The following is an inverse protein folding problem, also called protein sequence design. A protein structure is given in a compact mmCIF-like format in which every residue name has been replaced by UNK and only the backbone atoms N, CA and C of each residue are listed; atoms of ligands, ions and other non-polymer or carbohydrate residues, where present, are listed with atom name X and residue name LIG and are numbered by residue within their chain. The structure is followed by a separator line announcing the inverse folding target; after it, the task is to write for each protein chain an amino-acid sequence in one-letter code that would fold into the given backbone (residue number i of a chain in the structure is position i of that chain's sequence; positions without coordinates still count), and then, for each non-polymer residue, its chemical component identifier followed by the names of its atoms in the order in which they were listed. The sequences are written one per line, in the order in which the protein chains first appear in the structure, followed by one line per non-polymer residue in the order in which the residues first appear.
data_IF_382790237603
#
_entry.id   IF_382790237603
#
_cell.length_a   1.000
_cell.length_b   1.000
_cell.length_c   1.000
_cell.angle_alpha   90.00
_cell.angle_beta   90.00
_cell.angle_gamma   90.00
#
_symmetry.space_group_name_H-M   'P 1'
#
loop_
_entity.id
_entity.type
_entity.pdbx_description
1 polymer ?
#
# COMPACT_ATOMS: atom_id res chain seq x y z
N UNK A 1 4.52 -25.96 -7.09
CA UNK A 1 4.58 -24.59 -6.54
C UNK A 1 4.33 -23.63 -8.13
N UNK A 2 3.84 -22.55 -7.55
CA UNK A 2 3.19 -21.53 -8.18
C UNK A 2 2.90 -20.32 -8.18
N UNK A 3 1.97 -19.21 -8.58
CA UNK A 3 1.34 -18.31 -8.06
C UNK A 3 0.05 -17.85 -8.51
N UNK A 4 -0.99 -16.97 -8.57
CA UNK A 4 -2.01 -17.04 -9.01
C UNK A 4 -2.18 -15.40 -9.49
N UNK A 5 -2.64 -15.11 -10.31
CA UNK A 5 -2.73 -13.78 -11.26
C UNK A 5 -3.96 -13.53 -11.74
N UNK A 6 -4.85 -12.33 -10.90
CA UNK A 6 -6.00 -11.73 -11.44
C UNK A 6 -5.72 -11.08 -12.29
N UNK A 7 -6.40 -11.12 -13.43
CA UNK A 7 -6.29 -10.11 -14.65
C UNK A 7 -7.44 -10.14 -15.75
N UNK A 8 -8.22 -9.15 -15.74
CA UNK A 8 -9.18 -9.03 -16.67
C UNK A 8 -10.37 -9.85 -16.36
N UNK A 9 -10.42 -10.28 -14.89
CA UNK A 9 -11.65 -11.01 -14.48
C UNK A 9 -11.60 -12.13 -14.51
N UNK A 10 -9.99 -12.86 -14.90
CA UNK A 10 -9.72 -14.00 -15.18
C UNK A 10 -8.79 -14.55 -14.02
N UNK A 11 -8.48 -15.91 -13.25
CA UNK A 11 -7.34 -16.45 -12.96
C UNK A 11 -6.88 -16.31 -13.52
N UNK A 12 -5.35 -16.33 -13.44
CA UNK A 12 -4.31 -17.24 -14.10
C UNK A 12 -3.33 -18.01 -13.10
N UNK A 13 -2.74 -18.64 -13.17
CA UNK A 13 -2.19 -20.04 -12.75
C UNK A 13 -0.77 -20.30 -13.23
N UNK A 14 0.20 -19.71 -12.89
CA UNK A 14 1.49 -19.45 -13.06
C UNK A 14 2.83 -20.85 -12.39
N UNK A 15 2.55 -21.90 -12.48
CA UNK A 15 3.26 -22.91 -12.18
C UNK A 15 4.43 -23.68 -12.62
N UNK A 16 4.71 -24.11 -12.60
CA UNK A 16 5.68 -25.35 -12.86
C UNK A 16 5.50 -25.92 -14.48
N UNK A 17 3.99 -26.45 -14.68
CA UNK A 17 3.70 -27.06 -15.73
C UNK A 17 3.61 -26.57 -17.07
N UNK A 18 3.47 -25.50 -16.38
CA UNK A 18 3.72 -23.92 -17.57
C UNK A 18 5.16 -23.46 -17.61
N UNK A 19 5.79 -23.06 -16.50
CA UNK A 19 7.46 -22.73 -16.27
C UNK A 19 8.19 -23.66 -15.70
N UNK A 20 8.98 -24.56 -16.58
CA UNK A 20 9.69 -25.57 -15.25
C UNK A 20 10.87 -25.08 -14.70
N UNK A 21 10.71 -23.81 -14.70
CA UNK A 21 12.01 -22.94 -13.30
C UNK A 21 11.47 -22.65 -12.44
N UNK A 22 9.97 -23.13 -11.67
CA UNK A 22 9.38 -23.17 -10.99
C UNK A 22 9.41 -24.57 -10.07
N UNK A 23 9.99 -25.33 -10.95
CA UNK A 23 9.99 -27.26 -10.45
C UNK A 23 10.93 -26.84 -8.99
N UNK A 24 12.00 -25.93 -8.54
CA UNK A 24 12.78 -25.60 -7.73
C UNK A 24 12.38 -24.57 -6.49
N UNK A 25 10.96 -23.95 -7.03
CA UNK A 25 10.45 -23.20 -6.49
C UNK A 25 9.30 -22.74 -5.22
N UNK A 26 9.07 -22.86 -4.14
CA UNK A 26 8.31 -23.15 -3.12
C UNK A 26 8.15 -22.17 -2.23
N UNK A 27 6.68 -21.90 -1.92
CA UNK A 27 7.03 -21.48 -0.48
C UNK A 27 7.09 -19.19 -1.10
N UNK A 28 6.48 -19.05 -1.93
CA UNK A 28 6.31 -17.69 -2.02
C UNK A 28 6.10 -16.91 -1.00
N UNK A 29 6.37 -16.06 -0.30
CA UNK A 29 5.57 -15.49 0.38
C UNK A 29 5.52 -14.00 0.51
N UNK A 30 6.47 -13.19 -0.21
CA UNK A 30 6.80 -11.69 -0.45
C UNK A 30 6.63 -11.43 -2.31
N UNK A 31 6.21 -10.27 -2.68
CA UNK A 31 5.99 -10.01 -4.06
C UNK A 31 5.66 -8.75 -4.54
N UNK A 32 6.66 -8.46 -5.10
CA UNK A 32 6.17 -6.45 -5.31
C UNK A 32 6.55 -6.08 -7.24
N UNK A 33 6.19 -5.29 -7.46
CA UNK A 33 6.07 -4.83 -8.92
C UNK A 33 6.85 -4.00 -9.27
N UNK A 34 7.96 -3.99 -10.18
CA UNK A 34 8.47 -2.59 -11.09
C UNK A 34 7.22 -2.03 -11.69
N UNK A 35 6.70 -1.48 -11.41
CA UNK A 35 5.70 -0.98 -12.28
C UNK A 35 5.95 0.01 -13.71
N UNK A 36 7.27 0.33 -13.52
CA UNK A 36 8.25 1.11 -14.90
C UNK A 36 8.24 0.28 -15.96
N UNK A 37 9.11 -1.07 -15.30
CA UNK A 37 9.41 -1.97 -16.39
C UNK A 37 8.61 -2.57 -16.66
N UNK A 38 7.51 -3.31 -15.83
CA UNK A 38 6.63 -4.10 -16.14
C UNK A 38 6.81 -5.50 -15.80
N UNK A 39 7.92 -5.80 -14.30
CA UNK A 39 8.40 -6.81 -13.96
C UNK A 39 8.00 -7.45 -12.67
N UNK A 40 7.53 -8.70 -12.53
CA UNK A 40 7.19 -8.99 -11.03
C UNK A 40 8.19 -9.30 -10.26
N UNK A 41 8.53 -9.56 -8.93
CA UNK A 41 9.44 -10.33 -8.24
C UNK A 41 8.44 -10.69 -7.22
N UNK A 42 8.59 -11.83 -7.44
CA UNK A 42 8.34 -13.00 -6.32
C UNK A 42 9.22 -13.43 -5.42
N UNK A 43 9.46 -13.79 -4.12
CA UNK A 43 10.10 -13.93 -3.26
C UNK A 43 9.79 -15.76 -2.08
N UNK A 44 10.71 -16.37 -2.50
CA UNK A 44 10.80 -17.76 -1.65
C UNK A 44 11.15 -17.71 -0.05
N UNK A 45 10.43 -18.54 0.46
CA UNK A 45 11.17 -18.78 1.96
C UNK A 45 12.13 -20.03 1.86
N UNK A 46 12.89 -20.27 0.94
CA UNK A 46 13.78 -21.40 0.21
C UNK A 46 14.28 -21.07 -0.73
N UNK A 47 13.87 -21.12 -1.98
CA UNK A 47 13.86 -21.37 -3.33
C UNK A 47 14.43 -20.01 -3.70
N UNK A 48 15.02 -18.82 -3.82
CA UNK A 48 15.31 -17.69 -4.08
C UNK A 48 14.45 -16.77 -4.85
N UNK A 49 14.50 -16.19 -5.65
CA UNK A 49 14.20 -14.88 -6.26
C UNK A 49 13.48 -15.27 -7.59
N UNK A 50 11.96 -14.88 -8.02
CA UNK A 50 11.96 -15.15 -8.95
C UNK A 50 11.57 -13.47 -9.79
N UNK A 51 12.06 -13.35 -11.36
CA UNK A 51 11.69 -11.78 -11.69
C UNK A 51 10.79 -12.24 -12.61
N UNK A 52 9.48 -12.22 -12.80
CA UNK A 52 8.71 -11.88 -14.51
C UNK A 52 8.43 -10.67 -14.98
N UNK A 53 8.89 -10.90 -16.02
CA UNK A 53 8.95 -9.62 -17.27
C UNK A 53 7.43 -10.43 -17.56
N UNK A 54 6.27 -8.80 -17.63
CA UNK A 54 4.97 -9.40 -17.99
C UNK A 54 5.08 -8.89 -19.56
N UNK A 55 6.05 -8.54 -20.08
CA UNK A 55 5.99 -7.65 -21.27
C UNK A 55 6.41 -8.83 -22.46
N UNK A 56 7.54 -9.84 -22.19
CA UNK A 56 8.02 -10.97 -23.08
C UNK A 56 7.50 -12.03 -22.43
N UNK A 57 6.98 -12.65 -20.95
CA UNK A 57 6.58 -13.72 -20.56
C UNK A 57 7.39 -14.55 -20.27
N UNK A 58 8.97 -13.60 -19.87
CA UNK A 58 10.39 -14.45 -19.48
C UNK A 58 10.27 -14.17 -17.86
N UNK A 59 10.58 -15.34 -17.12
CA UNK A 59 10.96 -15.93 -15.97
C UNK A 59 12.03 -16.13 -15.71
N UNK A 60 12.98 -15.19 -14.95
CA UNK A 60 14.53 -15.46 -14.33
C UNK A 60 14.41 -16.22 -12.79
N UNK A 61 15.41 -17.22 -12.39
CA UNK A 61 15.46 -17.46 -10.91
C UNK A 61 16.46 -16.88 -10.85
N UNK A 62 16.73 -15.97 -9.20
CA UNK A 62 18.80 -15.70 -8.39
C UNK A 62 18.25 -16.46 -7.69
N UNK A 63 19.48 -17.03 -7.43
CA UNK A 63 19.64 -17.79 -5.98
C UNK A 63 21.17 -17.93 -6.04
N UNK A 64 22.06 -18.69 -6.18
CA UNK A 64 23.49 -19.07 -5.98
C UNK A 64 24.16 -17.68 -6.97
N UNK A 65 24.95 -16.82 -6.59
CA UNK A 65 25.56 -15.83 -6.92
C UNK A 65 24.97 -14.35 -7.27
N UNK A 66 23.65 -14.38 -6.61
CA UNK A 66 22.84 -13.45 -6.17
C UNK A 66 22.51 -12.89 -5.00
N UNK A 67 21.99 -14.36 -4.44
CA UNK A 67 21.89 -14.49 -3.13
C UNK A 67 22.45 -15.02 -2.27
N UNK A 68 22.36 -14.80 -0.96
CA UNK A 68 23.34 -16.03 -0.19
C UNK A 68 21.93 -16.51 0.55
N UNK A 69 22.85 -17.96 0.87
CA UNK A 69 22.28 -18.86 1.42
C UNK A 69 22.10 -18.58 2.77
N UNK A 70 21.05 -18.75 3.76
CA UNK A 70 20.94 -19.03 5.30
C UNK A 70 21.94 -19.86 5.52
N UNK A 71 22.35 -18.79 7.11
CA UNK A 71 23.48 -19.39 7.76
C UNK A 71 22.92 -21.05 8.01
N UNK A 72 23.95 -21.55 8.42
CA UNK A 72 23.36 -23.31 8.81
C UNK A 72 22.48 -24.06 8.00
N UNK A 73 22.10 -23.48 6.59
CA UNK A 73 21.07 -24.05 5.83
C UNK A 73 21.08 -23.89 4.38
N UNK A 74 22.98 -24.16 3.87
CA UNK A 74 22.73 -24.39 2.31
C UNK A 74 22.24 -24.96 1.18
N UNK A 75 22.21 -23.79 0.35
CA UNK A 75 21.60 -24.20 -0.80
C UNK A 75 19.91 -23.62 -0.09
N UNK A 76 19.72 -23.31 0.49
CA UNK A 76 18.15 -22.24 1.24
C UNK A 76 18.65 -20.96 1.35
N UNK A 77 18.06 -20.30 0.02
CA UNK A 77 18.31 -18.99 -0.70
C UNK A 77 16.73 -18.03 -0.16
N UNK A 78 16.52 -17.53 0.96
CA UNK A 78 15.44 -17.50 1.68
C UNK A 78 15.14 -15.51 1.34
N UNK A 79 13.96 -15.39 0.62
CA UNK A 79 13.81 -13.94 0.46
C UNK A 79 12.80 -13.61 1.76
N UNK A 80 12.72 -12.91 2.28
CA UNK A 80 12.05 -12.49 3.51
C UNK A 80 10.52 -11.23 3.36
N UNK A 81 11.47 -10.42 2.36
CA UNK A 81 10.71 -9.10 1.87
C UNK A 81 11.20 -8.75 0.60
N UNK A 82 10.59 -7.92 -0.03
CA UNK A 82 10.72 -6.90 -1.24
C UNK A 82 10.54 -5.61 -1.10
N UNK A 83 10.99 -5.00 -2.02
CA UNK A 83 10.86 -3.22 -1.84
C UNK A 83 11.35 -2.59 -3.76
N UNK A 84 10.65 -2.41 -4.30
CA UNK A 84 11.18 -1.62 -5.38
C UNK A 84 11.45 0.05 -5.07
N UNK A 85 12.41 0.52 -5.13
CA UNK A 85 12.26 1.84 -5.40
C UNK A 85 11.78 2.81 -6.45
N UNK A 86 11.96 4.29 -6.77
CA UNK A 86 11.80 4.81 -7.44
C UNK A 86 13.07 4.94 -8.62
N UNK A 87 14.07 4.69 -8.49
CA UNK A 87 14.99 3.99 -9.69
C UNK A 87 15.07 2.87 -9.77
N UNK A 88 13.97 2.16 -9.80
CA UNK A 88 13.94 0.19 -10.34
C UNK A 88 14.72 -0.37 -9.91
N UNK A 89 15.78 -0.05 -8.63
CA UNK A 89 16.43 -0.92 -8.31
C UNK A 89 15.51 -1.76 -6.64
N UNK A 90 16.03 -2.89 -7.39
CA UNK A 90 14.75 -4.15 -6.05
C UNK A 90 15.75 -4.34 -4.95
N UNK A 91 15.17 -3.47 -3.59
CA UNK A 91 15.58 -4.24 -2.58
C UNK A 91 14.96 -5.52 -1.97
N UNK A 92 16.12 -6.20 -1.26
CA UNK A 92 15.61 -7.81 -0.55
C UNK A 92 16.11 -7.70 0.68
N UNK A 93 15.40 -8.37 1.80
CA UNK A 93 15.84 -9.16 2.61
C UNK A 93 16.02 -10.49 2.30
N UNK A 94 17.48 -10.74 2.59
CA UNK A 94 18.04 -12.50 2.25
C UNK A 94 18.03 -12.84 3.50
N UNK A 95 16.47 -13.27 4.14
CA UNK A 95 16.62 -14.08 5.31
C UNK A 95 17.71 -14.64 6.09
N UNK A 96 18.32 -14.55 6.62
CA UNK A 96 19.35 -15.58 7.95
C UNK A 96 20.71 -15.20 6.90
N UNK A 97 21.11 -14.74 5.87
CA UNK A 97 22.37 -14.86 4.99
C UNK A 97 23.62 -13.65 6.05
N UNK A 98 24.47 -13.90 5.57
CA UNK A 98 26.14 -13.02 6.45
C UNK A 98 25.03 -11.80 5.91
N UNK A 99 25.24 -11.27 4.61
CA UNK A 99 24.79 -10.28 4.52
C UNK A 99 23.32 -10.19 3.96
N UNK A 100 23.01 -9.74 5.07
CA UNK A 100 21.41 -9.89 4.81
C UNK A 100 20.18 -8.65 4.19
N UNK A 101 20.79 -7.91 3.54
CA UNK A 101 20.24 -7.32 2.49
C UNK A 101 21.18 -7.18 1.51
N UNK A 102 19.92 -7.47 0.24
CA UNK A 102 20.78 -7.46 -1.00
C UNK A 102 19.74 -6.47 -2.03
N UNK A 103 20.22 -5.91 -3.01
CA UNK A 103 20.15 -4.37 -3.93
C UNK A 103 20.32 -5.49 -5.50
N UNK A 104 19.32 -5.96 -6.14
CA UNK A 104 19.42 -5.54 -7.42
C UNK A 104 19.47 -4.37 -8.38
N UNK A 105 20.20 -3.95 -8.53
CA UNK A 105 20.14 -2.52 -9.87
C UNK A 105 19.10 -2.77 -10.44
N UNK A 106 18.78 -1.62 -11.16
CA UNK A 106 18.45 -1.23 -12.22
C UNK A 106 18.98 -1.57 -13.55
N UNK A 107 20.64 -1.34 -13.65
CA UNK A 107 21.66 -1.76 -14.53
C UNK A 107 21.34 -3.84 -14.73
N UNK A 108 20.94 -4.63 -13.44
CA UNK A 108 21.03 -6.01 -13.31
C UNK A 108 22.17 -6.40 -12.66
N UNK A 109 22.74 -5.29 -12.49
CA UNK A 109 24.36 -5.58 -11.14
C UNK A 109 23.28 -5.46 -10.03
N UNK A 110 24.38 -6.52 -8.81
CA UNK A 110 23.70 -6.42 -7.50
C UNK A 110 25.03 -6.17 -6.54
N UNK A 111 24.59 -5.34 -5.31
CA UNK A 111 24.84 -5.58 -4.26
C UNK A 111 24.63 -5.94 -2.50
N UNK A 112 25.69 -6.07 -1.73
CA UNK A 112 24.88 -6.65 -0.69
C UNK A 112 25.67 -6.30 0.61
N UNK A 113 24.70 -6.00 1.40
CA UNK A 113 24.85 -4.88 3.07
C UNK A 113 24.67 -5.68 3.85
N UNK A 114 26.05 -6.10 5.10
CA UNK A 114 25.68 -6.06 6.60
C UNK A 114 25.54 -5.03 7.00
N UNK A 115 24.33 -4.81 8.00
CA UNK A 115 24.45 -3.80 8.75
C UNK A 115 24.60 -4.05 10.34
N UNK A 116 25.18 -4.55 10.23
CA UNK A 116 26.70 -4.79 11.78
C UNK A 116 25.61 -5.08 12.67
N UNK A 117 24.77 -6.00 12.57
CA UNK A 117 23.57 -6.35 13.58
C UNK A 117 23.76 -7.72 14.33
N UNK A 118 23.57 -7.94 15.51
CA UNK A 118 24.80 -9.47 16.21
C UNK A 118 23.96 -10.65 15.34
N UNK A 119 24.86 -11.57 15.25
CA UNK A 119 24.38 -12.88 14.67
C UNK A 119 23.42 -13.57 14.88
N UNK A 120 22.57 -13.64 15.89
CA UNK A 120 21.94 -14.20 16.23
C UNK A 120 20.22 -13.60 15.98
N UNK A 121 19.93 -12.82 16.30
CA UNK A 121 18.20 -12.52 15.99
C UNK A 121 18.58 -11.22 14.74
N UNK A 122 19.46 -10.46 14.38
CA UNK A 122 19.16 -10.03 13.46
C UNK A 122 18.91 -10.11 11.88
N UNK A 123 20.10 -11.17 11.42
CA UNK A 123 19.88 -11.45 9.95
C UNK A 123 18.52 -12.19 9.25
N UNK A 124 17.63 -11.61 10.52
CA UNK A 124 16.32 -12.39 10.04
C UNK A 124 15.62 -11.15 9.56
N UNK A 125 15.74 -10.58 8.11
CA UNK A 125 14.96 -9.59 7.97
C UNK A 125 13.36 -10.21 6.92
N UNK A 126 12.77 -9.31 7.58
CA UNK A 126 10.98 -9.74 7.09
C UNK A 126 10.69 -8.34 5.86
N UNK A 127 9.38 -7.69 5.93
CA UNK A 127 9.29 -7.01 5.04
C UNK A 127 10.01 -5.50 4.81
N UNK A 128 10.35 -4.90 3.70
CA UNK A 128 10.63 -3.78 3.73
C UNK A 128 9.78 -2.64 2.62
N UNK A 129 9.72 -1.52 3.60
CA UNK A 129 9.24 -0.71 2.77
C UNK A 129 9.91 0.65 2.45
N UNK A 130 9.78 1.28 1.99
CA UNK A 130 10.32 2.28 1.05
C UNK A 130 10.02 3.89 0.72
N UNK A 131 10.03 4.70 1.90
CA UNK A 131 9.97 6.72 2.07
C UNK A 131 10.54 7.25 0.83
N UNK A 132 9.76 7.80 0.74
CA UNK A 132 10.12 9.32 -0.15
C UNK A 132 11.98 9.81 -0.18
N UNK A 133 12.22 9.96 1.19
CA UNK A 133 14.03 10.22 0.95
C UNK A 133 14.75 8.00 0.72
N UNK A 134 13.76 7.47 0.25
CA UNK A 134 14.80 6.09 -0.54
C UNK A 134 15.21 5.13 0.95
N UNK A 135 14.77 5.87 2.36
CA UNK A 135 15.04 5.03 2.97
C UNK A 135 14.10 3.63 3.51
N UNK A 136 15.20 2.59 3.48
CA UNK A 136 14.70 1.23 4.03
C UNK A 136 13.87 0.85 5.32
N UNK A 137 12.65 0.72 5.30
CA UNK A 137 12.27 0.48 6.87
C UNK A 137 11.93 -1.25 6.55
N UNK A 138 12.42 -1.83 7.87
CA UNK A 138 12.59 -3.29 7.30
C UNK A 138 12.19 -4.04 8.85
N UNK A 139 10.90 -4.92 8.51
CA UNK A 139 10.81 -5.46 9.74
C UNK A 139 11.72 -6.22 10.15
N UNK A 140 11.97 -6.74 11.84
CA UNK A 140 13.14 -7.39 12.48
C UNK A 140 11.69 -8.14 13.06
N UNK A 141 11.51 -9.58 12.61
CA UNK A 141 10.61 -10.65 13.41
C UNK A 141 10.90 -11.23 14.74
N UNK A 142 10.13 -11.64 15.46
CA UNK A 142 9.88 -12.47 16.76
C UNK A 142 10.44 -11.39 18.08
N UNK A 143 10.04 -10.08 17.58
CA UNK A 143 9.83 -8.81 18.80
C UNK A 143 11.20 -8.13 18.44
N UNK A 144 11.82 -8.07 17.24
CA UNK A 144 13.31 -7.37 17.73
C UNK A 144 13.29 -5.80 16.91
N UNK A 145 12.09 -4.99 16.72
CA UNK A 145 11.66 -4.05 15.82
C UNK A 145 11.61 -3.93 14.93
N UNK A 146 12.16 -2.73 14.38
CA UNK A 146 12.97 -2.45 13.29
C UNK A 146 13.80 -2.10 12.72
N UNK A 147 14.58 -2.26 12.08
CA UNK A 147 15.71 -1.65 10.69
C UNK A 147 15.66 -0.98 9.92
N UNK A 148 16.09 0.11 10.48
CA UNK A 148 16.30 1.47 9.39
C UNK A 148 17.50 1.90 8.43
N UNK A 149 17.24 1.73 6.88
CA UNK A 149 18.78 1.39 6.45
C UNK A 149 18.71 2.77 5.60
N UNK A 150 19.64 3.71 4.93
CA UNK A 150 19.92 4.36 4.09
C UNK A 150 20.88 4.69 3.44
N UNK A 151 21.40 4.27 2.35
CA UNK A 151 22.56 4.04 1.74
C UNK A 151 22.80 5.63 1.46
N UNK A 152 22.10 6.82 1.26
CA UNK A 152 22.60 7.92 1.12
C UNK A 152 22.71 8.35 -0.28
N UNK A 153 22.41 7.41 -1.18
CA UNK A 153 21.98 7.51 -2.69
C UNK A 153 23.52 7.04 -3.51
N UNK A 154 24.42 6.37 -2.59
CA UNK A 154 25.68 5.59 -3.12
C UNK A 154 25.82 4.09 -3.08
N UNK A 155 24.70 3.04 -3.67
CA UNK A 155 24.64 1.95 -3.42
C UNK A 155 26.19 0.89 -3.29
N UNK A 156 26.99 1.32 -4.14
CA UNK A 156 28.49 1.15 -4.14
C UNK A 156 29.47 1.58 -3.02
N UNK A 157 28.99 2.67 -2.24
CA UNK A 157 29.71 3.11 -0.79
C UNK A 157 29.26 3.36 0.27
N UNK A 158 29.26 1.75 0.76
CA UNK A 158 29.36 1.53 2.43
C UNK A 158 29.35 2.60 3.47
N UNK A 159 30.36 3.47 2.77
CA UNK A 159 31.32 4.29 4.06
C UNK A 159 30.22 5.60 4.66
N UNK A 160 29.49 5.50 3.93
CA UNK A 160 27.96 7.01 4.47
C UNK A 160 26.62 6.22 4.43
N UNK A 161 26.55 4.71 4.98
CA UNK A 161 25.25 4.53 4.98
C UNK A 161 24.74 4.58 6.82
N UNK A 162 23.82 4.99 6.60
CA UNK A 162 22.46 5.26 8.00
C UNK A 162 22.14 4.24 8.34
N UNK A 163 22.71 3.64 9.79
CA UNK A 163 22.04 1.82 10.12
C UNK A 163 20.96 2.96 11.27
N UNK A 164 20.16 1.89 11.68
CA UNK A 164 19.65 2.01 12.77
C UNK A 164 18.51 1.30 13.27
N UNK A 165 18.16 0.43 14.69
CA UNK A 165 17.23 -0.79 14.87
C UNK A 165 16.65 0.55 15.67
N UNK A 166 15.45 0.57 15.98
CA UNK A 166 14.01 1.26 16.11
C UNK A 166 13.49 0.15 17.27
N UNK A 167 13.15 0.54 18.67
CA UNK A 167 12.37 -0.40 19.65
C UNK A 167 11.69 0.34 20.55
N UNK A 168 10.98 -0.24 21.52
CA UNK A 168 10.56 0.34 22.96
C UNK A 168 11.39 1.65 23.57
N UNK A 169 10.82 2.16 23.85
CA UNK A 169 11.76 3.27 24.49
C UNK A 169 12.23 4.93 24.00
N UNK A 170 11.85 5.91 24.40
CA UNK A 170 12.15 7.51 24.12
C UNK A 170 13.52 6.99 23.59
N UNK A 171 13.44 8.39 21.77
CA UNK A 171 14.73 8.89 21.48
C UNK A 171 15.26 7.24 21.12
N UNK A 172 14.83 6.21 20.72
CA UNK A 172 14.90 4.98 19.88
C UNK A 172 13.64 4.10 19.43
N UNK A 173 12.77 5.34 18.95
CA UNK A 173 11.46 5.04 18.15
C UNK A 173 10.54 4.69 18.91
N UNK A 174 10.12 4.45 20.03
CA UNK A 174 9.03 4.86 20.71
C UNK A 174 7.82 3.43 20.66
N UNK A 175 8.40 2.45 19.94
CA UNK A 175 7.35 1.88 19.52
C UNK A 175 6.61 1.20 20.70
N UNK A 176 5.30 0.92 20.70
CA UNK A 176 4.14 0.45 21.77
C UNK A 176 4.87 -0.89 22.07
N UNK A 177 4.85 -1.92 20.93
CA UNK A 177 5.86 -3.03 21.32
C UNK A 177 6.53 -3.14 19.95
N UNK A 178 7.77 -3.88 19.91
CA UNK A 178 8.73 -4.71 19.48
C UNK A 178 8.15 -5.71 18.35
N UNK A 179 6.82 -6.26 18.45
CA UNK A 179 5.97 -6.96 17.63
C UNK A 179 5.56 -6.72 16.41
N UNK A 180 6.29 -6.30 15.11
CA UNK A 180 6.22 -5.89 14.34
C UNK A 180 5.32 -6.87 13.43
N UNK A 181 4.64 -6.68 12.25
CA UNK A 181 3.38 -7.68 11.23
C UNK A 181 3.81 -6.48 9.74
N UNK A 182 3.58 -5.42 9.92
CA UNK A 182 3.26 -4.58 8.43
C UNK A 182 4.16 -3.48 9.08
N UNK A 183 4.17 -3.14 7.60
CA UNK A 183 5.11 -1.32 7.47
C UNK A 183 4.21 -0.95 6.33
N UNK A 184 3.70 0.42 6.04
CA UNK A 184 3.43 1.11 4.92
C UNK A 184 3.91 2.50 4.97
N UNK A 185 4.55 2.99 3.91
CA UNK A 185 4.24 4.44 3.71
C UNK A 185 3.35 5.00 3.00
N UNK A 186 2.89 6.60 3.51
CA UNK A 186 1.99 6.87 3.24
C UNK A 186 2.30 7.73 2.26
N UNK A 187 1.14 8.62 1.65
CA UNK A 187 1.37 9.73 0.75
C UNK A 187 1.94 10.81 1.48
N UNK A 188 2.12 11.07 2.65
CA UNK A 188 2.87 12.42 3.32
C UNK A 188 4.54 11.70 3.85
N UNK A 189 4.85 10.70 3.22
CA UNK A 189 5.94 9.70 3.94
C UNK A 189 5.65 9.68 5.01
N UNK A 190 4.71 9.25 5.67
CA UNK A 190 4.75 8.82 7.33
C UNK A 190 4.80 7.51 7.34
N UNK A 191 5.05 7.30 8.35
CA UNK A 191 5.52 5.46 8.66
C UNK A 191 4.65 5.03 9.20
N UNK A 192 3.73 3.82 8.70
CA UNK A 192 2.36 3.39 9.50
C UNK A 192 2.59 1.65 9.83
N UNK A 193 3.38 1.74 11.00
CA UNK A 193 3.61 0.47 11.99
C UNK A 193 2.35 0.10 12.45
N UNK A 194 1.92 -1.56 11.66
CA UNK A 194 0.98 -1.84 12.08
C UNK A 194 1.74 -3.24 13.57
N UNK A 195 1.23 -3.67 14.46
CA UNK A 195 1.76 -4.47 15.61
C UNK A 195 0.92 -5.48 15.96
N UNK A 196 1.14 -6.01 16.76
CA UNK A 196 0.72 -7.13 17.81
C UNK A 196 -0.65 -6.43 18.63
N UNK A 197 -0.25 -5.24 19.08
CA UNK A 197 -1.37 -4.31 19.86
C UNK A 197 -1.31 -2.85 19.14
N UNK A 198 -1.84 -3.04 17.96
CA UNK A 198 -2.38 -1.98 16.98
C UNK A 198 -1.56 -1.56 16.53
N UNK A 199 -1.37 -0.08 16.36
CA UNK A 199 -1.16 1.05 14.92
C UNK A 199 -0.12 1.71 15.92
N UNK A 200 0.89 2.15 15.27
CA UNK A 200 2.07 3.06 15.80
C UNK A 200 2.56 3.74 14.60
N UNK A 201 2.72 4.82 14.40
CA UNK A 201 3.02 5.95 13.51
C UNK A 201 4.20 7.19 13.97
N UNK A 202 5.17 7.10 12.59
CA UNK A 202 6.24 7.85 12.12
C UNK A 202 5.86 8.88 11.29
N UNK A 203 5.70 10.31 11.79
CA UNK A 203 5.36 11.15 11.68
C UNK A 203 6.55 12.42 10.91
N UNK A 204 7.59 11.90 11.78
CA UNK A 204 8.89 12.28 10.95
C UNK A 204 9.96 11.52 10.98
N UNK A 205 9.64 10.61 9.58
CA UNK A 205 11.12 9.73 9.57
C UNK A 205 11.63 10.02 9.63
N UNK A 206 12.30 11.27 8.77
CA UNK A 206 14.15 11.57 8.66
C UNK A 206 14.63 11.87 10.10
N UNK A 207 13.65 12.25 11.16
CA UNK A 207 13.98 12.67 12.38
C UNK A 207 14.93 11.60 13.24
N UNK A 208 14.45 9.93 12.45
CA UNK A 208 15.09 8.70 13.42
C UNK A 208 16.17 8.57 13.50
N UNK A 209 17.89 8.99 13.05
CA UNK A 209 18.72 8.82 13.46
C UNK A 209 19.66 10.30 13.89
N UNK A 210 18.16 10.91 14.33
CA UNK A 210 19.53 11.71 15.45
C UNK A 210 19.40 11.07 17.23
N UNK A 211 18.54 10.25 17.19
CA UNK A 211 18.74 9.43 18.66
C UNK A 211 17.62 10.37 19.26
N UNK A 212 16.92 12.09 19.16
CA UNK A 212 16.05 12.28 19.81
C UNK A 212 14.67 12.00 19.83
N UNK A 213 13.45 12.12 20.48
CA UNK A 213 12.42 11.89 20.55
C UNK A 213 11.71 12.66 19.39
N UNK A 214 12.20 13.72 18.92
CA UNK A 214 11.75 14.08 17.22
C UNK A 214 11.19 12.98 16.21
N UNK A 215 11.79 11.98 16.32
CA UNK A 215 12.02 10.56 15.07
C UNK A 215 11.01 9.67 16.04
N UNK A 216 10.51 9.95 17.18
CA UNK A 216 9.70 9.09 17.83
C UNK A 216 8.40 8.50 17.50
N UNK A 217 8.27 7.18 17.14
CA UNK A 217 7.06 6.77 17.07
C UNK A 217 5.19 7.67 17.79
N UNK A 218 4.07 7.39 17.29
CA UNK A 218 3.01 7.82 17.99
C UNK A 218 2.18 7.03 18.24
N UNK A 219 1.37 6.48 18.80
CA UNK A 219 0.12 5.40 19.12
C UNK A 219 -0.73 6.71 18.37
N UNK A 220 -1.73 6.94 17.63
CA UNK A 220 -2.47 7.99 17.24
C UNK A 220 -4.04 7.41 18.06
N UNK A 221 -4.70 8.74 18.42
CA UNK A 221 -6.12 8.63 19.21
C UNK A 221 -7.23 8.33 18.22
N UNK A 222 -7.82 7.68 18.11
CA UNK A 222 -9.42 7.74 17.06
C UNK A 222 -10.48 8.22 18.48
N UNK A 223 -10.81 8.97 17.77
CA UNK A 223 -12.56 9.46 18.13
C UNK A 223 -13.55 8.47 18.21
N UNK A 224 -14.33 7.47 19.29
CA UNK A 224 -15.16 6.85 18.58
C UNK A 224 -16.73 7.10 19.47
N UNK A 225 -17.54 8.26 18.83
CA UNK A 225 -18.48 8.92 19.47
C UNK A 225 -18.20 9.69 20.87
N UNK A 226 -17.25 10.10 20.97
CA UNK A 226 -16.87 11.25 21.81
C UNK A 226 -15.51 10.61 22.62
N UNK A 227 -15.11 9.58 22.68
CA UNK A 227 -14.23 8.99 23.29
C UNK A 227 -13.19 8.57 22.90
N UNK A 228 -11.70 8.94 23.26
CA UNK A 228 -10.53 8.97 22.74
C UNK A 228 -9.88 7.59 23.29
N UNK A 229 -8.78 6.39 22.43
CA UNK A 229 -8.84 5.62 22.29
C UNK A 229 -7.94 5.56 21.46
N UNK A 230 -6.66 5.07 21.90
CA UNK A 230 -5.57 4.25 21.04
C UNK A 230 -5.80 3.35 20.09
N UNK A 231 -5.48 3.98 18.57
CA UNK A 231 -5.85 3.27 17.10
C UNK A 231 -5.99 1.49 17.15
N UNK A 232 -6.72 0.90 17.26
CA UNK A 232 -6.77 -0.52 16.98
C UNK A 232 -6.03 -1.10 17.81
N UNK A 233 -5.77 -0.78 19.35
CA UNK A 233 -4.83 -1.42 20.39
C UNK A 233 -5.34 -2.48 20.86
N UNK A 234 -6.19 -2.79 20.99
CA UNK A 234 -6.57 -4.42 21.25
C UNK A 234 -6.73 -5.75 20.20
N UNK A 235 -6.09 -5.42 18.81
CA UNK A 235 -5.99 -6.07 17.17
C UNK A 235 -4.89 -6.05 17.32
N UNK A 236 -4.84 -7.26 16.54
CA UNK A 236 -3.29 -8.03 16.22
C UNK A 236 -3.50 -7.26 14.29
N UNK A 237 -2.68 -6.16 14.28
CA UNK A 237 -2.92 -5.62 13.00
C UNK A 237 -1.69 -6.24 11.84
N UNK A 238 -2.36 -6.73 11.19
CA UNK A 238 -1.66 -8.03 10.11
C UNK A 238 -1.15 -7.12 8.79
N UNK A 239 -2.15 -6.07 8.17
CA UNK A 239 -1.53 -5.48 7.44
C UNK A 239 -2.45 -4.18 6.79
N UNK A 240 -1.32 -2.94 6.39
CA UNK A 240 -2.25 -1.77 6.23
C UNK A 240 -1.59 -1.57 4.63
N UNK A 241 -2.97 -1.19 4.42
CA UNK A 241 -2.96 -0.72 2.43
C UNK A 241 -3.39 0.60 2.62
N UNK A 242 -2.93 1.28 1.82
CA UNK A 242 -2.78 2.93 1.86
C UNK A 242 -3.66 3.38 0.02
N UNK A 243 -4.94 3.88 0.34
CA UNK A 243 -5.41 4.16 -0.83
C UNK A 243 -4.85 5.44 -1.74
N UNK A 244 -5.67 5.91 -2.69
CA UNK A 244 -5.91 7.26 -3.47
C UNK A 244 -5.70 8.73 -2.41
N UNK A 245 -6.44 8.67 -1.79
CA UNK A 245 -7.22 9.55 -0.81
C UNK A 245 -6.09 9.49 0.83
N UNK A 246 -4.88 8.86 0.51
CA UNK A 246 -4.26 8.37 1.68
C UNK A 246 -4.64 7.78 2.56
N UNK A 247 -6.18 7.13 2.48
CA UNK A 247 -6.63 6.85 4.11
C UNK A 247 -5.88 5.39 4.11
N UNK A 248 -6.02 4.79 5.25
CA UNK A 248 -5.80 2.93 5.85
C UNK A 248 -6.88 2.16 5.49
N UNK A 249 -6.31 1.44 4.59
CA UNK A 249 -7.29 0.13 5.08
C UNK A 249 -6.30 -1.12 5.75
N UNK A 250 -7.02 -0.74 7.04
CA UNK A 250 -6.72 -1.99 7.85
C UNK A 250 -7.12 -3.49 7.99
N UNK A 251 -6.06 -4.15 7.95
CA UNK A 251 -6.50 -5.81 7.94
C UNK A 251 -6.00 -6.27 9.57
N UNK A 252 -7.18 -6.74 10.48
CA UNK A 252 -6.79 -7.50 11.23
C UNK A 252 -7.39 -8.98 11.61
N UNK A 253 -6.86 -9.32 12.69
CA UNK A 253 -7.88 -10.89 13.36
C UNK A 253 -9.22 -10.74 13.48
N UNK A 254 -9.93 -9.18 13.50
CA UNK A 254 -11.25 -8.88 14.27
C UNK A 254 -11.46 -8.43 12.72
N UNK A 255 -11.55 -8.25 11.86
CA UNK A 255 -12.09 -7.84 10.53
C UNK A 255 -11.07 -6.85 9.73
N UNK A 256 -11.85 -5.69 8.74
CA UNK A 256 -11.11 -4.57 8.13
C UNK A 256 -11.60 -3.40 8.32
N UNK A 257 -10.24 -2.50 8.55
CA UNK A 257 -11.11 -1.07 9.17
C UNK A 257 -10.77 -0.30 7.89
N UNK A 258 -11.14 0.70 7.69
CA UNK A 258 -10.97 2.11 7.35
C UNK A 258 -10.62 3.35 8.05
N UNK A 259 -9.64 3.27 8.02
CA UNK A 259 -9.23 4.75 8.89
C UNK A 259 -8.90 5.97 8.35
N UNK A 260 -9.44 7.49 8.37
CA UNK A 260 -9.21 8.63 7.83
C UNK A 260 -7.70 8.72 7.55
N UNK A 261 -7.18 9.48 6.73
CA UNK A 261 -5.69 9.87 5.91
C UNK A 261 -4.83 10.23 7.75
N UNK A 262 -5.48 10.99 7.80
CA UNK A 262 -5.05 11.42 9.54
C UNK A 262 -4.87 10.35 10.96
N UNK A 263 -5.19 9.54 10.84
CA UNK A 263 -5.61 8.51 11.97
C UNK A 263 -6.52 8.67 12.98
N UNK A 264 -7.31 9.84 12.89
CA UNK A 264 -8.09 10.46 14.09
C UNK A 264 -9.55 9.72 13.58
N UNK A 265 -10.01 8.82 12.66
CA UNK A 265 -11.15 8.64 12.63
C UNK A 265 -10.89 7.45 12.03
N UNK A 266 -11.98 6.44 12.26
CA UNK A 266 -12.56 5.36 11.92
C UNK A 266 -14.02 5.15 10.49
N UNK A 267 -13.50 5.21 9.69
CA UNK A 267 -14.82 5.83 8.61
C UNK A 267 -15.69 4.31 8.09
N UNK A 268 -14.62 3.03 8.03
CA UNK A 268 -15.67 1.76 7.96
C UNK A 268 -14.85 0.61 8.85
N UNK A 269 -15.77 -0.15 8.90
CA UNK A 269 -15.47 -1.44 10.15
C UNK A 269 -16.27 -2.53 9.32
N UNK A 270 -15.67 -3.68 8.77
CA UNK A 270 -16.28 -5.00 7.94
C UNK A 270 -15.74 -5.81 8.79
N UNK A 271 -16.80 -6.66 9.35
CA UNK A 271 -16.72 -8.16 9.61
C UNK A 271 -17.55 -9.44 9.17
N UNK A 272 -17.73 -10.48 9.16
CA UNK A 272 -18.34 -11.39 8.70
C UNK A 272 -19.55 -11.07 9.45
N UNK A 273 -20.23 -10.43 10.55
CA UNK A 273 -21.05 -10.66 11.26
C UNK A 273 -21.91 -9.12 10.01
N UNK A 274 -21.52 -8.36 9.44
CA UNK A 274 -21.72 -6.66 9.22
C UNK A 274 -21.95 -6.60 7.77
N UNK A 275 -21.02 -7.52 6.69
CA UNK A 275 -20.43 -7.87 5.71
C UNK A 275 -20.54 -8.77 5.02
N UNK A 276 -19.95 -9.18 3.66
CA UNK A 276 -19.63 -10.32 2.91
C UNK A 276 -18.52 -10.68 2.96
N UNK A 277 -17.49 -10.13 4.18
CA UNK A 277 -16.46 -10.41 4.61
C UNK A 277 -16.45 -12.36 4.33
N UNK A 278 -15.76 -12.78 4.29
CA UNK A 278 -15.67 -14.15 4.69
C UNK A 278 -14.87 -15.13 5.38
N UNK A 279 -14.34 -13.92 6.39
CA UNK A 279 -13.49 -13.97 7.55
C UNK A 279 -12.96 -12.42 8.44
N UNK A 280 -13.14 -13.03 9.26
CA UNK A 280 -12.47 -11.71 10.18
C UNK A 280 -11.10 -11.58 10.86
N UNK A 281 -10.18 -12.84 9.96
CA UNK A 281 -8.88 -12.77 10.19
C UNK A 281 -8.66 -12.19 8.24
N UNK A 282 -8.06 -10.79 8.23
CA UNK A 282 -8.03 -10.47 7.30
C UNK A 282 -6.06 -10.51 7.58
N UNK A 283 -5.80 -11.26 6.41
CA UNK A 283 -3.99 -11.98 6.50
C UNK A 283 -3.23 -10.36 5.34
N UNK A 284 -3.75 -9.93 4.46
CA UNK A 284 -3.43 -9.14 2.97
C UNK A 284 -4.27 -8.54 2.74
N UNK A 285 -4.05 -6.95 2.50
CA UNK A 285 -4.90 -5.80 1.84
C UNK A 285 -4.25 -5.23 0.30
N UNK A 286 -4.68 -5.61 -0.61
CA UNK A 286 -4.31 -4.86 -1.97
C UNK A 286 -5.35 -3.65 -2.57
N UNK A 287 -4.99 -2.50 -3.00
CA UNK A 287 -5.62 -1.80 -3.26
C UNK A 287 -5.47 -1.70 -5.01
N UNK A 288 -6.47 -1.99 -6.21
CA UNK A 288 -5.84 -1.44 -7.45
C UNK A 288 -6.79 0.48 -7.18
N UNK A 289 -5.23 0.97 -7.63
CA UNK A 289 -5.70 2.76 -7.43
C UNK A 289 -6.11 2.96 -8.90
N UNK A 290 -6.06 2.17 -9.72
CA UNK A 290 -7.18 2.08 -11.00
C UNK A 290 -8.67 2.46 -10.88
N UNK A 291 -9.14 1.45 -10.63
CA UNK A 291 -10.59 0.96 -10.25
C UNK A 291 -11.03 1.24 -8.71
N UNK A 292 -10.37 1.45 -7.86
CA UNK A 292 -10.38 1.49 -6.85
C UNK A 292 -11.25 0.62 -5.81
N UNK A 293 -10.72 -0.79 -6.14
CA UNK A 293 -11.47 -2.24 -5.70
C UNK A 293 -9.93 -2.53 -4.66
N UNK A 294 -10.41 -3.12 -3.88
CA UNK A 294 -10.17 -3.21 -2.84
C UNK A 294 -9.81 -4.62 -2.12
N UNK A 295 -8.83 -5.50 -2.38
CA UNK A 295 -9.04 -6.83 -1.97
C UNK A 295 -8.27 -7.19 -0.73
N UNK A 296 -9.29 -8.07 0.05
CA UNK A 296 -9.05 -8.94 1.21
C UNK A 296 -8.57 -10.54 0.84
N UNK A 297 -7.64 -10.56 1.02
CA UNK A 297 -6.64 -12.11 1.56
C UNK A 297 -7.06 -12.22 3.24
N UNK A 298 -8.07 -13.07 3.21
CA UNK A 298 -8.39 -14.20 4.52
C UNK A 298 -7.61 -15.17 4.61
N UNK A 299 -7.72 -15.93 5.46
CA UNK A 299 -7.35 -17.52 5.81
C UNK A 299 -8.68 -18.20 5.51
N UNK A 300 -9.48 -17.46 4.67
CA UNK A 300 -10.39 -18.23 4.02
C UNK A 300 -10.77 -18.35 2.43
N UNK A 301 -10.11 -17.08 2.44
CA UNK A 301 -10.01 -16.83 0.27
C UNK A 301 -9.99 -15.31 -0.04
N UNK A 302 -10.14 -15.09 -0.97
CA UNK A 302 -10.12 -13.50 -1.12
C UNK A 302 -11.26 -12.46 -1.39
N UNK A 303 -11.49 -11.68 -1.26
CA UNK A 303 -13.06 -11.16 -1.78
C UNK A 303 -12.29 -9.53 -1.60
N UNK A 304 -12.95 -9.33 -3.03
CA UNK A 304 -12.57 -7.04 -3.14
C UNK A 304 -14.44 -6.69 -2.73
N UNK A 305 -13.84 -5.15 -2.60
CA UNK A 305 -15.01 -4.22 -2.32
C UNK A 305 -14.67 -3.21 -3.26
N UNK A 306 -15.36 -2.33 -3.91
CA UNK A 306 -14.94 -1.51 -4.88
C UNK A 306 -15.26 -0.02 -3.43
N UNK A 307 -14.58 0.76 -3.79
CA UNK A 307 -14.89 1.88 -2.59
C UNK A 307 -14.43 3.21 -3.69
N UNK A 308 -14.31 4.47 -3.10
CA UNK A 308 -14.06 5.51 -3.39
C UNK A 308 -13.33 6.61 -3.82
N UNK A 309 -12.16 5.72 -3.52
CA UNK A 309 -10.75 6.30 -4.17
C UNK A 309 -10.02 5.73 -5.42
N UNK A 310 -9.66 6.07 -5.50
CA UNK A 310 -8.53 6.00 -7.25
C UNK A 310 -6.84 6.51 -6.94
N UNK A 311 -6.13 6.02 -7.69
CA UNK A 311 -4.74 6.74 -7.48
C UNK A 311 -5.03 8.17 -8.47
N UNK A 312 -4.63 9.35 -7.97
CA UNK A 312 -4.85 10.73 -8.69
C UNK A 312 -3.89 10.33 -9.62
N UNK A 313 -4.22 11.26 -11.00
CA UNK A 313 -3.44 11.95 -12.15
C UNK A 313 -2.57 12.77 -11.76
N UNK A 314 -1.40 12.65 -12.74
CA UNK A 314 -0.07 13.78 -12.13
C UNK A 314 -0.95 15.23 -12.63
N UNK A 315 -1.53 15.46 -13.74
CA UNK A 315 -2.31 16.51 -14.57
C UNK A 315 -3.86 15.99 -15.02
N UNK A 316 -4.68 16.97 -14.73
CA UNK A 316 -6.05 17.08 -15.00
C UNK A 316 -6.24 17.08 -16.68
N UNK A 317 -6.33 16.32 -17.66
CA UNK A 317 -6.37 16.37 -18.93
C UNK A 317 -7.86 15.90 -19.59
N UNK A 318 -8.24 15.39 -18.81
CA UNK A 318 -9.64 14.78 -19.63
C UNK A 318 -10.74 14.04 -18.42
N UNK A 319 -11.85 14.68 -17.45
CA UNK A 319 -12.66 14.23 -16.65
C UNK A 319 -13.93 13.72 -17.53
N UNK A 320 -14.51 12.59 -16.54
CA UNK A 320 -15.15 11.94 -17.27
C UNK A 320 -16.49 11.06 -16.18
N UNK A 321 -17.68 11.59 -16.31
CA UNK A 321 -18.66 10.97 -15.90
C UNK A 321 -18.98 9.78 -15.60
N UNK A 322 -19.04 8.96 -14.53
CA UNK A 322 -19.63 7.24 -14.93
C UNK A 322 -20.78 7.25 -13.62
N UNK A 323 -21.83 6.69 -14.07
CA UNK A 323 -23.06 5.89 -15.28
C UNK A 323 -23.26 7.65 -16.07
N UNK A 324 -23.55 7.81 -17.10
CA UNK A 324 -23.60 8.95 -18.41
C UNK A 324 -24.00 8.37 -19.25
N UNK A 325 -25.54 8.31 -19.92
CA UNK A 325 -26.42 9.10 -18.80
C UNK A 325 -26.68 8.32 -17.68
N UNK A 326 -27.13 8.88 -16.53
CA UNK A 326 -27.87 8.77 -15.21
C UNK A 326 -29.42 8.33 -15.38
N UNK A 327 -29.54 6.82 -15.36
CA UNK A 327 -31.14 6.49 -15.23
C UNK A 327 -31.94 6.73 -14.17
N UNK A 328 -33.02 6.96 -14.16
CA UNK A 328 -34.08 7.04 -13.53
C UNK A 328 -33.94 5.94 -12.11
N UNK A 329 -33.44 5.03 -12.65
CA UNK A 329 -33.72 3.32 -11.71
C UNK A 329 -32.13 3.71 -11.14
N UNK A 330 -31.47 4.33 -11.31
CA UNK A 330 -29.68 4.43 -10.35
C UNK A 330 -29.67 4.86 -9.42
N UNK A 331 -29.79 4.36 -8.55
CA UNK A 331 -29.68 5.06 -6.63
C UNK A 331 -27.78 5.04 -6.62
N UNK A 332 -27.38 4.44 -7.27
CA UNK A 332 -25.83 3.93 -6.70
C UNK A 332 -24.70 5.80 -7.06
N UNK A 333 -23.62 5.92 -6.59
CA UNK A 333 -23.14 7.02 -6.25
C UNK A 333 -22.06 6.96 -7.75
N UNK A 334 -22.30 8.30 -8.47
CA UNK A 334 -22.01 8.76 -9.82
C UNK A 334 -20.53 9.61 -9.37
N UNK A 335 -20.02 8.44 -9.88
CA UNK A 335 -18.34 8.40 -10.32
C UNK A 335 -17.89 9.75 -11.43
N UNK A 336 -16.90 10.62 -11.17
CA UNK A 336 -15.97 11.33 -11.77
C UNK A 336 -14.51 11.53 -11.22
N UNK A 337 -13.75 10.87 -12.28
CA UNK A 337 -12.72 10.40 -12.26
C UNK A 337 -11.29 11.34 -13.57
N UNK A 338 -10.29 10.60 -13.53
CA UNK A 338 -9.65 11.71 -13.96
C UNK A 338 -9.19 12.98 -13.62
N UNK A 339 -9.25 12.75 -12.02
CA UNK A 339 -8.75 14.21 -11.48
C UNK A 339 -7.73 13.76 -10.66
N UNK A 340 -6.97 15.79 -10.16
CA UNK A 340 -5.57 14.92 -9.44
C UNK A 340 -6.30 14.70 -8.18
N UNK A 341 -5.23 13.85 -7.36
CA UNK A 341 -5.65 14.39 -6.11
C UNK A 341 -5.80 15.66 -4.99
N UNK A 342 -6.97 15.85 -4.50
CA UNK A 342 -7.67 16.82 -3.34
C UNK A 342 -8.59 17.97 -4.55
N UNK A 343 -8.40 17.57 -6.08
CA UNK A 343 -9.16 18.44 -6.88
C UNK A 343 -10.57 18.74 -6.86
N UNK A 344 -10.75 19.96 -6.37
CA UNK A 344 -12.41 20.50 -6.26
C UNK A 344 -13.05 20.65 -7.32
N UNK A 345 -14.42 19.66 -7.24
CA UNK A 345 -15.33 19.50 -8.20
C UNK A 345 -16.63 20.27 -7.86
N UNK A 346 -17.14 20.89 -8.76
CA UNK A 346 -18.01 21.72 -8.68
C UNK A 346 -19.41 20.81 -10.10
N UNK A 347 -20.24 20.91 -9.34
CA UNK A 347 -21.84 20.81 -10.40
C UNK A 347 -22.67 21.54 -10.14
N UNK A 348 -22.72 22.18 -11.30
CA UNK A 348 -24.17 23.30 -11.95
C UNK A 348 -24.83 22.34 -13.07
N UNK A 349 -26.13 22.97 -12.78
CA UNK A 349 -27.31 23.17 -13.81
C UNK A 349 -27.04 24.38 -15.01
N UNK A 350 -27.26 24.31 -15.83
CA UNK A 350 -26.92 24.68 -17.11
C UNK A 350 -27.41 26.08 -17.19
N UNK A 351 -27.69 26.85 -15.80
CA UNK A 351 -27.74 28.03 -15.56
C UNK A 351 -26.61 28.60 -14.73
N UNK A 352 -25.61 27.98 -14.59
CA UNK A 352 -24.43 28.12 -13.40
C UNK A 352 -24.71 27.42 -12.18
N UNK A 353 -25.70 27.74 -11.74
CA UNK A 353 -26.03 27.08 -10.58
C UNK A 353 -25.68 26.31 -9.94
N UNK A 354 -24.62 26.02 -8.69
CA UNK A 354 -24.33 25.19 -8.07
C UNK A 354 -25.22 24.18 -7.69
N UNK A 355 -25.17 22.93 -7.92
CA UNK A 355 -26.09 21.82 -7.30
C UNK A 355 -25.34 21.03 -5.81
N UNK A 356 -24.51 20.94 -6.53
CA UNK A 356 -22.93 20.15 -5.54
C UNK A 356 -21.88 20.54 -5.54
N UNK A 357 -20.92 20.21 -4.72
CA UNK A 357 -19.71 20.21 -4.52
C UNK A 357 -18.65 19.55 -3.83
N UNK A 358 -17.77 19.14 -3.80
CA UNK A 358 -16.89 18.03 -3.60
C UNK A 358 -15.16 18.27 -3.84
N UNK A 359 -14.29 17.44 -3.05
CA UNK A 359 -13.29 17.29 -3.28
C UNK A 359 -12.85 15.57 -3.30
N UNK A 360 -12.44 15.87 -4.63
CA UNK A 360 -11.79 14.24 -4.61
C UNK A 360 -10.88 13.47 -4.25
N UNK A 361 -11.33 12.31 -3.62
CA UNK A 361 -10.21 11.20 -3.29
C UNK A 361 -9.47 10.68 -3.98
N UNK A 362 -8.61 11.21 -3.99
CA UNK A 362 -7.33 11.00 -4.98
C UNK A 362 -7.89 11.23 -6.41
N UNK A 363 -7.78 9.86 -7.74
CA UNK A 363 -8.18 10.77 -8.51
C UNK A 363 -9.75 10.66 -9.35
N UNK A 364 -10.43 10.37 -8.09
CA UNK A 364 -11.75 10.27 -8.13
C UNK A 364 -12.41 11.15 -7.26
N UNK A 365 -14.14 11.69 -7.68
CA UNK A 365 -14.92 12.16 -6.53
C UNK A 365 -16.15 11.75 -6.94
N UNK A 366 -16.66 11.91 -5.71
CA UNK A 366 -18.28 10.91 -5.95
C UNK A 366 -19.42 11.98 -5.44
N UNK A 367 -20.04 12.07 -6.67
CA UNK A 367 -21.78 12.68 -6.21
C UNK A 367 -22.90 11.85 -6.10
N UNK A 368 -23.69 11.52 -4.67
CA UNK A 368 -24.98 10.88 -4.83
C UNK A 368 -26.24 11.23 -6.11
N UNK A 369 -26.04 12.37 -6.91
CA UNK A 369 -26.96 12.43 -7.57
C UNK A 369 -27.96 13.43 -7.01
N UNK A 370 -27.58 13.81 -5.90
CA UNK A 370 -28.58 14.79 -4.67
C UNK A 370 -27.91 16.58 -4.87
N UNK A 371 -28.77 17.46 -4.65
CA UNK A 371 -28.80 19.07 -4.52
C UNK A 371 -28.22 19.18 -2.97
N UNK A 372 -27.81 20.39 -2.66
CA UNK A 372 -27.50 20.53 -1.14
C UNK A 372 -28.98 20.39 -0.47
N UNK A 373 -30.35 20.53 -0.92
CA UNK A 373 -31.76 20.21 -0.63
C UNK A 373 -31.79 18.95 -0.47
N UNK A 374 -31.21 18.01 -0.52
CA UNK A 374 -31.26 17.01 -0.42
C UNK A 374 -32.31 16.32 -1.38
N UNK A 375 -32.46 16.53 -2.55
CA UNK A 375 -33.51 16.57 -3.23
C UNK A 375 -32.24 15.42 -4.76
N UNK A 376 -33.40 14.84 -5.31
CA UNK A 376 -32.42 14.22 -6.20
C UNK A 376 -32.68 15.26 -7.58
N UNK A 377 -31.58 15.25 -8.15
CA UNK A 377 -31.43 16.23 -9.45
C UNK A 377 -32.48 15.85 -10.34
N UNK A 378 -33.04 16.86 -11.13
CA UNK A 378 -34.29 16.77 -12.11
C UNK A 378 -33.52 16.22 -13.28
N UNK A 379 -34.33 15.76 -14.16
CA UNK A 379 -33.95 15.62 -15.78
C UNK A 379 -33.08 16.58 -16.41
N UNK A 380 -32.19 16.60 -16.82
CA UNK A 380 -31.48 17.82 -17.71
C UNK A 380 -29.53 17.59 -17.40
N UNK A 381 -29.15 18.18 -18.01
CA UNK A 381 -27.74 18.34 -18.45
C UNK A 381 -27.20 18.91 -17.32
N UNK A 382 -26.12 18.55 -16.66
CA UNK A 382 -24.87 19.08 -15.40
C UNK A 382 -24.00 19.76 -15.83
N UNK A 383 -23.33 20.90 -15.52
CA UNK A 383 -22.09 20.82 -15.91
C UNK A 383 -20.97 20.27 -14.82
N UNK A 384 -19.74 19.70 -15.36
CA UNK A 384 -18.71 19.53 -14.05
C UNK A 384 -17.71 20.24 -14.45
N UNK A 385 -17.16 20.84 -13.38
CA UNK A 385 -15.92 21.61 -13.63
C UNK A 385 -15.13 21.29 -12.51
N UNK A 386 -13.93 20.94 -12.63
CA UNK A 386 -12.95 20.20 -11.59
C UNK A 386 -11.47 21.05 -12.13
N UNK A 387 -10.85 21.24 -10.89
CA UNK A 387 -9.42 21.92 -10.80
C UNK A 387 -9.13 21.60 -10.00
N UNK A 388 -7.65 21.40 -9.93
CA UNK A 388 -6.77 21.13 -9.20
C UNK A 388 -6.47 22.07 -8.13
N UNK A 389 -5.80 22.11 -7.10
CA UNK A 389 -5.66 22.58 -5.36
C UNK A 389 -6.04 24.39 -6.04
N UNK A 390 -4.40 24.34 -6.78
CA UNK A 390 -3.98 25.88 -6.97
C UNK A 390 -5.00 26.64 -8.23
N UNK A 391 -5.60 25.95 -8.49
CA UNK A 391 -6.38 26.52 -9.87
C UNK A 391 -5.74 26.51 -10.77
N UNK A 392 -4.12 25.90 -11.30
CA UNK A 392 -3.55 26.37 -12.41
C UNK A 392 -4.27 25.22 -13.62
N UNK A 393 -5.03 23.81 -13.11
CA UNK A 393 -5.60 22.99 -13.87
C UNK A 393 -6.88 23.16 -14.22
N UNK A 394 -7.89 23.17 -15.19
CA UNK A 394 -9.18 22.53 -14.98
C UNK A 394 -9.38 22.00 -15.90
N UNK A 395 -10.76 21.23 -15.35
CA UNK A 395 -11.34 20.56 -17.34
C UNK A 395 -13.07 20.87 -16.92
N UNK A 396 -13.72 20.69 -17.87
CA UNK A 396 -14.92 20.54 -17.92
C UNK A 396 -15.64 19.40 -18.34
N UNK A 397 -16.49 19.09 -17.72
CA UNK A 397 -17.38 17.63 -18.43
C UNK A 397 -18.46 18.12 -18.26
N UNK A 398 -19.76 17.23 -18.57
CA UNK A 398 -21.32 17.24 -18.59
C UNK A 398 -21.59 15.43 -18.18
N UNK A 399 -22.65 15.63 -17.03
CA UNK A 399 -23.51 14.55 -16.82
C UNK A 399 -24.97 14.68 -17.15
N UNK A 400 -25.68 13.76 -18.09
CA UNK A 400 -27.16 13.75 -18.47
C UNK A 400 -27.84 12.85 -17.33
N UNK A 401 -28.60 13.58 -16.80
CA UNK A 401 -29.19 12.62 -15.61
C UNK A 401 -30.97 12.33 -16.09
N UNK A 402 -31.59 11.65 -15.71
CA UNK A 402 -32.74 11.40 -16.26
C UNK A 402 -33.84 10.83 -14.67
N UNK A 403 -34.24 11.64 -14.48
CA UNK A 403 -34.75 11.45 -12.80
C UNK A 403 -36.67 11.44 -13.56
N UNK A 404 -37.33 10.35 -12.84
CA UNK A 404 -38.81 10.30 -13.32
C UNK A 404 -39.05 11.27 -12.05
N UNK A 405 -40.66 11.69 -13.29
CA UNK A 405 -40.99 13.05 -12.23
C UNK A 405 -42.18 12.74 -11.28
#
# INVERSE_FOLDING_TARGET
AGFFAYDYGFWNTLNQYGFGILDSVYDFITVDVDKKNNVVYMGSFGGGLVAYDRSTGVMQLYKQGYLENAVGDPGSYRVGGLAVDSSSNLWISNFGSIDPIAVRKADGTWAHFNPGLTADVFNQLGQIAIDEFNTKWIQLPRGNGILVFNEQGTIDDQSDDLIKVLGAGAGNGNLHTNYINCIAVDKQSEIWVGTSEGITIFYNPSEVYTGTTAGDATQPLVNLGGYYEQLLRNDIVNTIAVDGANRKWVGTNSGAFLISADGTEQLLYFNSDNSPLISNTVLNIEIDGTTGDVYFGTDKGIISYRYTATEGVGEITSVKAFPNPVREDYTGSIAISGLTADAEVRITDMAGRTIYQTIALGGQAVWDGNGYDGKRAATGVYMVYASNEDGSETAVSKILVISSK
#
